data_IF_869968852953
#
_entry.id   IF_869968852953
#
_cell.length_a   1.000
_cell.length_b   1.000
_cell.length_c   1.000
_cell.angle_alpha   90.00
_cell.angle_beta   90.00
_cell.angle_gamma   90.00
#
_symmetry.space_group_name_H-M   'P 1'
#
loop_
_entity.id
_entity.type
_entity.pdbx_description
1 polymer ?
#
# COMPACT_ATOMS: atom_id res chain seq x y z
N UNK A 1 -16.48 16.52 -5.01
CA UNK A 1 -17.06 16.19 -3.87
C UNK A 1 -17.80 15.14 -4.57
N UNK A 2 -17.80 13.99 -3.64
CA UNK A 2 -18.45 12.76 -3.73
C UNK A 2 -19.53 12.78 -2.88
N UNK A 3 -20.59 12.18 -3.06
CA UNK A 3 -21.78 12.26 -2.14
C UNK A 3 -22.74 10.99 -2.70
N UNK A 4 -23.15 10.03 -1.41
CA UNK A 4 -23.19 8.53 -1.45
C UNK A 4 -24.51 9.05 -0.27
N UNK A 5 -25.09 7.95 -0.83
CA UNK A 5 -26.38 7.43 0.91
C UNK A 5 -25.37 6.47 1.58
N UNK A 6 -25.73 7.00 2.65
CA UNK A 6 -25.89 5.80 4.24
C UNK A 6 -26.82 5.98 5.58
N UNK A 7 -26.72 4.80 5.96
CA UNK A 7 -27.84 4.91 6.84
C UNK A 7 -27.84 6.01 7.64
N UNK A 8 -28.87 6.22 8.86
CA UNK A 8 -28.24 7.53 9.48
C UNK A 8 -27.69 6.89 11.02
N UNK A 9 -27.57 5.32 11.07
CA UNK A 9 -26.75 4.87 12.41
C UNK A 9 -24.90 4.66 11.96
N UNK A 10 -24.61 4.41 10.58
CA UNK A 10 -23.26 4.73 9.94
C UNK A 10 -22.66 6.26 9.64
N UNK A 11 -23.50 6.97 9.65
CA UNK A 11 -23.74 8.83 9.49
C UNK A 11 -23.41 8.94 10.83
N UNK A 12 -23.65 9.12 11.82
CA UNK A 12 -23.65 8.94 13.18
C UNK A 12 -22.92 8.64 13.83
N UNK A 13 -22.12 7.48 13.64
CA UNK A 13 -20.81 6.40 14.29
C UNK A 13 -19.77 7.61 13.17
N UNK A 14 -19.48 7.69 11.93
CA UNK A 14 -18.92 8.14 11.11
C UNK A 14 -18.36 9.87 12.11
N UNK A 15 -19.55 10.46 12.46
CA UNK A 15 -19.66 11.65 13.21
C UNK A 15 -18.79 11.66 14.02
N UNK A 16 -19.40 10.92 15.13
CA UNK A 16 -18.77 10.35 16.60
C UNK A 16 -17.15 9.94 16.46
N UNK A 17 -16.67 9.14 15.44
CA UNK A 17 -15.66 8.93 15.72
C UNK A 17 -14.69 10.23 14.97
N UNK A 18 -15.25 10.97 13.79
CA UNK A 18 -14.41 12.00 13.37
C UNK A 18 -14.30 13.05 14.54
N UNK A 19 -15.22 13.17 15.19
CA UNK A 19 -15.17 14.17 16.78
C UNK A 19 -13.76 13.27 18.02
N UNK A 20 -14.18 12.32 18.02
CA UNK A 20 -13.10 11.94 19.09
C UNK A 20 -11.68 12.00 18.31
N UNK A 21 -11.63 11.94 17.22
CA UNK A 21 -10.01 11.85 16.75
C UNK A 21 -9.45 12.98 16.52
N UNK A 22 -10.20 14.20 16.62
CA UNK A 22 -10.13 15.91 16.65
C UNK A 22 -10.38 16.09 15.13
N UNK A 23 -11.06 15.13 13.96
CA UNK A 23 -10.92 15.29 12.77
C UNK A 23 -12.18 15.75 12.05
N UNK A 24 -11.80 16.66 10.42
CA UNK A 24 -12.97 16.49 9.92
C UNK A 24 -13.76 15.47 9.23
N UNK A 25 -14.92 14.85 9.30
CA UNK A 25 -15.69 13.89 8.84
C UNK A 25 -14.83 13.43 7.46
N UNK A 26 -14.80 14.68 6.50
CA UNK A 26 -14.94 13.87 5.20
C UNK A 26 -13.14 13.78 4.92
N UNK A 27 -12.00 14.32 6.14
CA UNK A 27 -10.97 13.40 6.36
C UNK A 27 -10.77 12.33 6.56
N UNK A 28 -11.71 11.81 7.61
CA UNK A 28 -11.87 10.36 8.23
C UNK A 28 -12.35 9.43 6.98
N UNK A 29 -13.03 9.64 6.21
CA UNK A 29 -14.10 9.11 4.95
C UNK A 29 -13.04 8.82 3.77
N UNK A 30 -11.90 10.00 3.41
CA UNK A 30 -11.40 9.39 2.67
C UNK A 30 -10.39 8.80 2.87
N UNK A 31 -10.10 8.94 4.45
CA UNK A 31 -8.94 7.87 4.61
C UNK A 31 -9.13 6.77 4.66
N UNK A 32 -10.58 6.08 5.12
CA UNK A 32 -10.93 4.90 5.58
C UNK A 32 -11.30 4.55 3.54
N UNK A 33 -11.77 4.79 2.46
CA UNK A 33 -11.60 4.97 1.10
C UNK A 33 -10.18 4.42 0.75
N UNK A 34 -9.23 5.72 1.21
CA UNK A 34 -8.11 5.09 0.50
C UNK A 34 -7.07 3.82 0.91
N UNK A 35 -7.40 3.63 2.57
CA UNK A 35 -7.14 2.47 3.23
C UNK A 35 -7.71 1.10 2.14
N UNK A 36 -8.79 1.52 1.97
CA UNK A 36 -9.85 -0.29 1.87
C UNK A 36 -9.55 -0.14 -0.10
N UNK A 37 -8.83 1.54 -0.70
CA UNK A 37 -8.34 1.48 -1.99
C UNK A 37 -7.28 0.12 -2.06
N UNK A 38 -6.42 0.46 -1.68
CA UNK A 38 -5.18 0.80 -1.10
C UNK A 38 -5.27 -1.22 -1.17
N UNK A 39 -6.07 -1.74 -0.13
CA UNK A 39 -6.12 -2.79 0.18
C UNK A 39 -6.89 -3.99 -1.61
N UNK A 40 -8.14 -3.37 -1.79
CA UNK A 40 -8.17 -3.77 -3.13
C UNK A 40 -7.42 -4.20 -3.85
N UNK A 41 -6.61 -3.42 -4.28
CA UNK A 41 -5.54 -3.50 -5.08
C UNK A 41 -4.21 -4.44 -4.68
N UNK A 42 -3.85 -4.39 -3.27
CA UNK A 42 -2.68 -5.55 -3.16
C UNK A 42 -3.59 -7.00 -3.52
N UNK A 43 -4.91 -6.92 -3.18
CA UNK A 43 -5.66 -8.50 -3.34
C UNK A 43 -5.63 -8.07 -4.62
N UNK A 44 -5.87 -8.04 -6.12
CA UNK A 44 -5.61 -7.95 -7.09
C UNK A 44 -4.03 -7.48 -7.90
N UNK A 45 -3.24 -7.75 -7.23
CA UNK A 45 -1.79 -7.81 -7.24
C UNK A 45 -1.40 -8.89 -6.96
N UNK A 46 -1.97 -9.77 -5.51
CA UNK A 46 -1.83 -11.04 -5.31
C UNK A 46 -2.40 -12.00 -6.33
N UNK A 47 -3.25 -11.74 -6.96
CA UNK A 47 -4.39 -12.96 -8.01
C UNK A 47 -3.60 -12.94 -9.30
N UNK A 48 -2.94 -11.40 -9.45
CA UNK A 48 -1.87 -11.18 -11.37
C UNK A 48 -0.98 -11.51 -10.77
N UNK A 49 0.04 -11.98 -9.83
CA UNK A 49 0.60 -12.48 -9.80
C UNK A 49 0.88 -14.14 -9.28
N UNK A 50 -0.43 -14.73 -8.99
CA UNK A 50 -0.93 -15.95 -9.17
C UNK A 50 -0.82 -16.48 -10.44
N UNK A 51 -1.68 -15.63 -11.12
CA UNK A 51 -2.40 -15.68 -12.36
C UNK A 51 -1.07 -15.95 -13.95
N UNK A 52 -0.04 -15.20 -13.24
CA UNK A 52 1.46 -15.10 -14.01
C UNK A 52 2.33 -15.72 -13.41
N UNK A 53 2.89 -16.24 -12.53
CA UNK A 53 4.14 -16.89 -11.58
C UNK A 53 5.20 -16.29 -12.79
N UNK A 54 6.23 -16.00 -12.06
CA UNK A 54 7.30 -15.51 -12.74
C UNK A 54 8.17 -16.38 -13.55
N UNK A 55 7.95 -16.48 -15.14
CA UNK A 55 8.89 -17.05 -15.73
C UNK A 55 10.22 -17.73 -15.41
N UNK A 56 11.13 -19.11 -16.36
CA UNK A 56 11.97 -19.68 -15.76
C UNK A 56 13.54 -18.31 -15.87
N UNK A 57 12.96 -17.41 -17.05
CA UNK A 57 14.02 -16.21 -17.09
C UNK A 57 14.08 -15.33 -15.66
N UNK A 58 12.91 -15.13 -15.20
CA UNK A 58 13.07 -13.96 -14.07
C UNK A 58 12.99 -14.53 -12.65
N UNK A 59 13.01 -16.62 -12.50
CA UNK A 59 12.99 -16.82 -11.25
C UNK A 59 14.69 -16.67 -10.95
N UNK A 60 15.31 -16.93 -12.63
CA UNK A 60 17.17 -17.60 -12.17
C UNK A 60 17.46 -15.80 -11.74
N UNK A 61 16.92 -14.75 -11.54
CA UNK A 61 17.21 -13.76 -10.66
C UNK A 61 16.64 -13.78 -9.55
N UNK A 62 16.19 -14.76 -8.66
CA UNK A 62 16.05 -15.29 -7.22
C UNK A 62 17.41 -15.80 -7.16
N UNK A 63 17.88 -16.90 -7.88
CA UNK A 63 19.14 -17.19 -7.36
C UNK A 63 20.28 -16.41 -7.18
N UNK A 64 19.92 -15.31 -7.98
CA UNK A 64 20.99 -14.26 -6.83
C UNK A 64 20.38 -13.58 -5.89
N UNK A 65 19.47 -14.19 -5.14
CA UNK A 65 19.27 -13.22 -3.75
C UNK A 65 20.25 -13.67 -2.80
N UNK A 66 21.35 -13.49 -2.96
CA UNK A 66 21.84 -13.63 -1.76
C UNK A 66 22.10 -11.89 -1.56
N UNK A 67 21.65 -11.26 -1.33
CA UNK A 67 21.42 -9.44 -1.15
C UNK A 67 21.66 -9.69 0.40
N UNK A 68 22.49 -10.13 1.08
CA UNK A 68 23.01 -9.62 2.23
C UNK A 68 23.31 -8.33 2.57
N UNK A 69 23.29 -7.76 3.88
CA UNK A 69 23.64 -6.45 4.18
C UNK A 69 24.84 -6.34 3.85
N UNK A 70 25.08 -5.10 2.44
CA UNK A 70 26.58 -4.96 1.81
C UNK A 70 27.34 -4.50 2.64
N UNK A 71 28.15 -5.13 3.21
CA UNK A 71 28.79 -5.04 4.66
C UNK A 71 29.91 -3.86 4.25
N UNK A 72 30.00 -3.17 2.77
CA UNK A 72 30.70 -1.99 2.49
C UNK A 72 30.73 -1.80 1.27
N UNK A 73 30.16 -0.24 1.33
CA UNK A 73 29.82 0.36 0.22
C UNK A 73 31.16 1.22 -0.72
N UNK A 74 31.94 1.06 0.66
CA UNK A 74 32.96 1.99 0.16
C UNK A 74 33.91 1.58 -1.40
N UNK A 75 33.51 0.93 -1.86
CA UNK A 75 33.94 0.67 -3.17
C UNK A 75 32.80 1.33 -4.80
N UNK A 76 32.12 2.52 -3.77
CA UNK A 76 31.64 2.91 -4.36
C UNK A 76 31.85 4.36 -4.49
N UNK A 77 32.89 5.05 -3.34
CA UNK A 77 33.27 5.94 -2.68
C UNK A 77 33.81 7.02 -3.73
N UNK A 78 35.21 6.31 -4.73
CA UNK A 78 35.60 6.73 -5.51
C UNK A 78 34.51 7.21 -7.16
N UNK A 79 33.69 7.03 -7.18
CA UNK A 79 33.24 7.07 -8.43
C UNK A 79 32.67 8.43 -8.56
N UNK A 80 32.79 9.67 -7.97
CA UNK A 80 33.21 11.08 -8.17
C UNK A 80 34.70 11.30 -8.82
N UNK A 81 35.10 10.36 -9.28
CA UNK A 81 36.41 10.59 -10.40
C UNK A 81 36.25 12.20 -10.67
#
# INVERSE_FOLDING_TARGET
MLSFRVDEEEAAAAQAWAERLGVDRSELLRQALHVYLVRLRAESDIEAWLAAPLGDDEQALAEIADWGPAEDWSDWADATG
#
